data_IF_148376236592
#
_entry.id   IF_148376236592
#
_cell.length_a   1.000
_cell.length_b   1.000
_cell.length_c   1.000
_cell.angle_alpha   90.00
_cell.angle_beta   90.00
_cell.angle_gamma   90.00
#
_symmetry.space_group_name_H-M   'P 1'
#
loop_
_entity.id
_entity.type
_entity.pdbx_description
1 polymer ?
#
# COMPACT_ATOMS: atom_id res chain seq x y z
N UNK A 1 4.24 -10.26 4.92
CA UNK A 1 6.18 -11.58 5.33
C UNK A 1 4.38 -12.75 5.99
N UNK A 2 5.17 -14.11 5.49
CA UNK A 2 4.30 -15.25 5.88
C UNK A 2 3.53 -15.23 7.39
N UNK A 3 4.79 -14.82 7.81
CA UNK A 3 4.51 -14.96 9.27
C UNK A 3 3.99 -13.70 10.29
N UNK A 4 3.29 -12.39 9.52
CA UNK A 4 2.62 -11.13 9.43
C UNK A 4 1.95 -11.69 10.39
N UNK A 5 1.38 -10.91 11.00
CA UNK A 5 0.21 -11.24 12.01
C UNK A 5 -1.41 -10.93 11.32
N UNK A 6 -1.38 -10.18 9.62
CA UNK A 6 -2.52 -10.42 8.61
C UNK A 6 -2.55 -11.71 7.92
N UNK A 7 -1.54 -12.24 7.83
CA UNK A 7 -1.47 -13.48 6.82
C UNK A 7 -3.11 -14.36 6.66
N UNK A 8 -3.74 -14.73 7.75
CA UNK A 8 -4.93 -15.03 7.58
C UNK A 8 -5.86 -14.38 7.07
N UNK A 9 -5.81 -13.04 6.81
CA UNK A 9 -7.02 -12.01 6.47
C UNK A 9 -6.72 -12.41 5.15
N UNK A 10 -8.16 -12.08 4.07
CA UNK A 10 -7.80 -11.94 2.98
C UNK A 10 -7.37 -10.32 2.13
N UNK A 11 -6.88 -10.62 1.27
CA UNK A 11 -6.79 -8.67 0.92
C UNK A 11 -8.26 -8.17 0.62
N UNK A 12 -9.28 -8.53 0.25
CA UNK A 12 -10.43 -7.89 0.12
C UNK A 12 -10.75 -7.58 1.82
N UNK A 13 -10.86 -8.00 2.63
CA UNK A 13 -10.93 -8.26 4.01
C UNK A 13 -9.91 -6.65 4.50
N UNK A 14 -8.67 -7.07 4.06
CA UNK A 14 -8.10 -5.75 4.60
C UNK A 14 -8.15 -4.46 3.91
N UNK A 15 -8.39 -4.49 2.29
CA UNK A 15 -8.80 -3.45 1.66
C UNK A 15 -10.33 -2.65 2.06
N UNK A 16 -10.88 -3.28 2.52
CA UNK A 16 -12.48 -3.14 3.29
C UNK A 16 -12.13 -1.90 4.39
N UNK A 17 -10.94 -2.13 5.20
CA UNK A 17 -11.20 -1.90 6.78
C UNK A 17 -10.64 0.00 6.47
N UNK A 18 -9.87 0.36 5.54
CA UNK A 18 -9.99 1.87 5.99
C UNK A 18 -11.22 2.65 5.41
N UNK A 19 -11.97 2.01 4.57
CA UNK A 19 -13.37 2.37 4.11
C UNK A 19 -14.26 2.07 5.25
N UNK A 20 -14.42 1.04 5.69
CA UNK A 20 -15.29 0.98 6.99
C UNK A 20 -14.86 1.96 7.97
N UNK A 21 -13.87 2.32 7.89
CA UNK A 21 -13.39 3.27 9.37
C UNK A 21 -13.49 4.80 9.10
N UNK A 22 -14.03 5.00 7.57
CA UNK A 22 -14.41 6.30 7.44
C UNK A 22 -15.51 6.25 7.41
N UNK A 23 -16.54 5.81 7.61
CA UNK A 23 -18.15 5.55 7.73
C UNK A 23 -17.91 6.11 9.20
N UNK A 24 -17.57 5.05 10.24
CA UNK A 24 -17.43 4.72 11.32
C UNK A 24 -16.79 6.46 11.92
N UNK A 25 -15.62 7.02 11.52
CA UNK A 25 -15.45 8.01 11.63
C UNK A 25 -16.29 9.34 11.29
N UNK A 26 -16.85 9.42 10.41
CA UNK A 26 -17.50 10.22 9.74
C UNK A 26 -18.95 9.84 8.93
N UNK A 27 -20.14 9.93 9.59
CA UNK A 27 -21.25 9.72 9.15
C UNK A 27 -21.41 10.15 8.15
N UNK A 28 -21.77 9.62 6.95
CA UNK A 28 -22.22 10.09 5.74
C UNK A 28 -23.02 9.42 5.07
N UNK A 29 -23.81 9.67 3.77
CA UNK A 29 -24.65 8.38 2.84
C UNK A 29 -23.93 8.28 1.82
N UNK A 30 -23.28 7.10 1.74
CA UNK A 30 -22.21 6.30 0.86
C UNK A 30 -22.58 6.44 -0.24
N UNK A 31 -23.93 6.60 -1.07
CA UNK A 31 -24.34 6.49 -2.28
C UNK A 31 -23.70 8.27 -2.81
N UNK A 32 -22.93 9.17 -1.57
CA UNK A 32 -22.51 10.64 -1.93
C UNK A 32 -21.06 10.18 -2.70
N UNK A 33 -20.60 9.12 -2.70
CA UNK A 33 -18.76 8.70 -3.33
C UNK A 33 -19.32 8.59 -4.72
N UNK A 34 -18.96 9.14 -5.44
CA UNK A 34 -18.93 8.93 -6.56
C UNK A 34 -17.91 8.07 -7.38
N UNK A 35 -16.97 8.26 -6.61
CA UNK A 35 -16.24 7.05 -6.77
C UNK A 35 -15.22 6.49 -6.20
N UNK A 36 -14.50 5.55 -5.81
CA UNK A 36 -13.16 5.04 -4.70
C UNK A 36 -12.12 4.36 -6.08
N UNK A 37 -10.88 5.07 -5.81
CA UNK A 37 -9.90 4.53 -6.51
C UNK A 37 -8.78 3.74 -5.89
N UNK A 38 -8.69 2.83 -6.23
CA UNK A 38 -7.43 2.43 -5.36
C UNK A 38 -6.45 1.39 -6.17
N UNK A 39 -5.01 2.10 -5.93
CA UNK A 39 -3.58 1.28 -5.77
C UNK A 39 -3.75 -0.21 -5.55
N UNK A 40 -3.25 -1.03 -6.85
CA UNK A 40 -2.84 -2.67 -6.73
C UNK A 40 -2.05 -2.89 -7.53
N UNK A 41 -0.73 -3.37 -7.33
CA UNK A 41 0.55 -3.58 -7.89
C UNK A 41 0.38 -4.64 -8.55
N UNK A 42 -0.26 -6.02 -8.32
CA UNK A 42 -0.59 -7.28 -8.38
C UNK A 42 -1.42 -8.06 -8.30
N UNK A 43 -2.70 -7.29 -9.52
CA UNK A 43 -3.90 -7.12 -9.36
C UNK A 43 -4.37 -9.11 -9.79
N UNK A 44 -3.78 -9.82 -9.55
CA UNK A 44 -4.63 -11.65 -9.26
C UNK A 44 -4.32 -12.27 -8.14
N UNK A 45 -4.95 -13.19 -8.56
CA UNK A 45 -5.40 -13.91 -8.01
C UNK A 45 -6.34 -13.52 -6.82
N UNK A 46 -6.31 -13.40 -5.33
CA UNK A 46 -7.14 -12.81 -4.54
C UNK A 46 -7.03 -11.38 -4.44
N UNK A 47 -6.37 -10.43 -5.34
CA UNK A 47 -5.89 -9.35 -5.50
C UNK A 47 -6.79 -8.94 -7.01
N UNK A 48 -7.17 -10.14 -7.54
CA UNK A 48 -7.66 -9.71 -9.16
C UNK A 48 -9.43 -9.08 -9.07
N UNK A 49 -9.90 -9.32 -10.16
CA UNK A 49 -11.10 -8.91 -10.12
C UNK A 49 -11.48 -7.62 -9.91
N UNK A 50 -10.61 -6.28 -9.92
CA UNK A 50 -11.25 -5.25 -9.45
C UNK A 50 -11.58 -5.38 -7.91
N UNK A 51 -10.27 -5.22 -7.49
CA UNK A 51 -10.48 -5.26 -5.69
C UNK A 51 -10.45 -4.34 -5.18
N UNK A 52 -10.49 -3.07 -5.81
CA UNK A 52 -11.08 -1.83 -5.28
C UNK A 52 -13.09 -1.92 -5.22
N UNK A 53 -13.15 -2.70 -6.02
CA UNK A 53 -15.05 -2.47 -5.88
C UNK A 53 -15.24 -4.09 -5.04
N UNK A 54 -14.75 -4.95 -5.06
CA UNK A 54 -15.06 -6.03 -3.88
C UNK A 54 -14.69 -5.50 -2.18
N UNK A 55 -13.41 -4.44 -2.14
CA UNK A 55 -13.20 -3.99 -1.09
C UNK A 55 -14.62 -3.01 -0.75
N UNK A 56 -15.27 -2.05 -1.52
CA UNK A 56 -16.65 -1.08 -1.67
C UNK A 56 -17.93 -2.36 -0.69
N UNK A 57 -17.57 -2.89 -1.85
CA UNK A 57 -19.01 -3.70 -1.60
C UNK A 57 -18.55 -4.64 0.05
N UNK A 58 -17.31 -4.95 0.16
CA UNK A 58 -17.03 -5.46 1.39
C UNK A 58 -16.85 -4.46 2.64
N UNK A 59 -17.00 -3.46 2.80
CA UNK A 59 -17.08 -2.01 3.31
C UNK A 59 -18.81 -2.30 3.52
N UNK A 60 -19.13 -2.56 2.87
CA UNK A 60 -21.26 -2.19 3.21
C UNK A 60 -20.93 -0.48 2.38
N UNK A 61 -20.80 0.07 1.61
CA UNK A 61 -20.98 1.03 0.60
C UNK A 61 -22.39 0.64 -0.25
N UNK A 62 -22.71 1.65 -0.12
CA UNK A 62 -23.95 1.25 -1.53
C UNK A 62 -23.79 0.81 -2.65
N UNK A 63 -23.96 -0.23 -2.86
CA UNK A 63 -23.54 -0.83 -4.24
C UNK A 63 -23.73 -0.31 -5.74
N UNK A 64 -24.53 1.25 -5.20
CA UNK A 64 -24.24 1.96 -6.80
C UNK A 64 -22.98 2.49 -6.77
N UNK A 65 -21.85 2.84 -5.73
CA UNK A 65 -20.41 3.42 -5.80
C UNK A 65 -19.50 2.78 -6.46
N UNK A 66 -19.50 3.39 -7.44
CA UNK A 66 -18.06 2.65 -8.42
C UNK A 66 -17.07 2.87 -7.98
N UNK A 67 -15.91 1.43 -8.34
CA UNK A 67 -14.76 1.88 -8.00
C UNK A 67 -13.49 1.37 -8.96
N UNK A 68 -12.59 2.09 -9.38
CA UNK A 68 -11.28 1.40 -10.10
C UNK A 68 -10.24 1.22 -9.40
N UNK A 69 -9.57 0.74 -10.31
CA UNK A 69 -8.17 -0.57 -9.67
C UNK A 69 -7.32 0.32 -10.71
N UNK A 70 -6.05 0.77 -9.94
CA UNK A 70 -5.05 1.05 -10.64
C UNK A 70 -3.82 0.62 -10.81
N UNK A 71 -2.44 1.01 -11.67
CA UNK A 71 -1.21 -0.16 -11.42
C UNK A 71 -0.45 1.35 -11.52
N UNK A 72 0.99 1.68 -10.86
CA UNK A 72 1.61 2.51 -11.50
C UNK A 72 2.99 2.00 -10.44
N UNK A 73 3.45 0.71 -10.46
CA UNK A 73 3.89 -0.09 -9.69
C UNK A 73 3.97 0.30 -8.01
N UNK A 74 5.05 0.82 -7.31
CA UNK A 74 5.24 1.49 -5.76
C UNK A 74 4.87 2.79 -5.97
N UNK A 75 4.30 3.54 -6.76
CA UNK A 75 3.38 4.67 -6.83
C UNK A 75 1.93 4.71 -6.99
N UNK A 76 1.42 3.22 -7.00
CA UNK A 76 0.10 3.37 -7.45
C UNK A 76 -0.82 3.92 -6.15
N UNK A 77 -0.08 4.13 -5.11
CA UNK A 77 -1.00 4.35 -3.44
C UNK A 77 -0.97 6.17 -4.23
N UNK A 78 0.33 6.32 -4.31
CA UNK A 78 0.01 8.29 -4.51
C UNK A 78 -0.52 8.50 -5.81
N UNK A 79 -0.42 7.56 -7.05
CA UNK A 79 -1.49 7.66 -8.20
C UNK A 79 -2.96 7.68 -7.92
N UNK A 80 -3.44 6.96 -7.01
CA UNK A 80 -4.84 6.55 -6.90
C UNK A 80 -5.65 7.98 -6.57
N UNK A 81 -4.72 8.30 -4.95
CA UNK A 81 -4.96 9.52 -4.41
C UNK A 81 -5.36 10.86 -5.42
N UNK A 82 -4.12 11.01 -5.94
CA UNK A 82 -3.82 12.09 -7.19
C UNK A 82 -5.26 12.20 -8.44
N UNK A 83 -5.21 10.59 -8.70
CA UNK A 83 -6.21 10.46 -9.83
C UNK A 83 -8.07 10.72 -9.49
N UNK A 84 -8.17 10.15 -7.97
CA UNK A 84 -9.15 10.74 -7.15
C UNK A 84 -9.71 12.63 -6.95
N UNK A 85 -8.45 12.97 -6.52
CA UNK A 85 -8.24 14.36 -6.57
C UNK A 85 -8.10 15.39 -7.93
N UNK A 86 -7.85 14.38 -9.07
CA UNK A 86 -7.54 15.01 -9.99
C UNK A 86 -9.58 14.81 -10.56
N UNK A 87 -10.12 14.30 -10.35
CA UNK A 87 -11.93 13.82 -11.34
C UNK A 87 -12.68 15.16 -10.41
N UNK A 88 -12.30 15.39 -8.48
CA UNK A 88 -12.69 16.27 -8.51
C UNK A 88 -12.63 17.41 -9.11
N UNK A 89 -11.39 17.78 -8.55
CA UNK A 89 -10.54 19.43 -9.62
C UNK A 89 -11.75 19.67 -11.05
N UNK A 90 -11.58 18.64 -11.81
CA UNK A 90 -12.19 19.06 -12.68
C UNK A 90 -13.57 18.38 -13.30
N UNK A 91 -14.10 18.86 -11.78
CA UNK A 91 -15.51 18.93 -11.98
C UNK A 91 -16.70 17.13 -12.70
N UNK A 92 -15.71 16.58 -12.35
CA UNK A 92 -16.50 14.97 -12.42
C UNK A 92 -16.90 14.37 -11.27
N UNK A 93 -16.66 14.70 -10.13
CA UNK A 93 -16.94 14.29 -8.92
C UNK A 93 -17.04 15.38 -8.30
N UNK A 94 -18.17 15.26 -7.19
CA UNK A 94 -17.84 15.70 -5.55
C UNK A 94 -17.10 15.06 -4.49
N UNK A 95 -17.37 13.77 -4.55
CA UNK A 95 -16.65 13.41 -3.48
C UNK A 95 -16.44 11.90 -4.04
N UNK A 96 -14.92 11.85 -3.39
CA UNK A 96 -13.87 10.81 -4.23
C UNK A 96 -13.23 10.00 -3.03
N UNK A 97 -13.07 8.63 -3.25
CA UNK A 97 -11.91 8.34 -1.86
C UNK A 97 -10.76 7.66 -3.02
N UNK A 98 -9.21 8.47 -2.48
CA UNK A 98 -8.39 7.21 -3.17
C UNK A 98 -7.61 6.56 -2.04
N UNK A 99 -6.83 5.52 -2.58
CA UNK A 99 -6.31 4.59 -1.20
C UNK A 99 -5.67 3.49 -2.09
N UNK A 100 -5.77 2.04 -1.69
CA UNK A 100 -4.91 0.92 -2.08
C UNK A 100 -4.54 -0.19 -0.99
N UNK A 101 -4.25 -1.06 -1.63
CA UNK A 101 -4.33 -2.30 -0.87
C UNK A 101 -2.82 -3.58 -1.51
N UNK A 102 -2.05 -3.92 -1.03
CA UNK A 102 -1.08 -4.85 -1.09
C UNK A 102 -0.83 -5.92 -0.08
N UNK A 103 -1.61 -6.92 -0.38
CA UNK A 103 -0.99 -7.83 0.70
C UNK A 103 0.10 -9.25 0.42
N UNK A 104 1.23 -8.92 0.09
CA UNK A 104 2.03 -9.55 -0.47
C UNK A 104 2.30 -10.72 0.20
N UNK A 105 1.82 -10.95 1.54
CA UNK A 105 1.96 -12.39 2.33
C UNK A 105 1.52 -13.02 1.55
N UNK A 106 0.29 -13.22 0.85
CA UNK A 106 -0.65 -13.72 0.39
C UNK A 106 -0.66 -13.67 -1.73
N UNK A 107 -0.49 -12.77 -2.00
CA UNK A 107 -0.54 -12.73 -2.84
C UNK A 107 1.33 -12.15 -3.22
N UNK A 108 2.48 -13.06 -3.61
CA UNK A 108 3.71 -12.30 -3.68
C UNK A 108 3.86 -11.63 -5.00
N UNK A 109 4.77 -10.54 -4.81
CA UNK A 109 5.47 -9.45 -5.63
C UNK A 109 6.23 -10.30 -6.71
N UNK A 110 5.94 -9.84 -7.93
CA UNK A 110 5.51 -10.61 -9.42
C UNK A 110 5.08 -11.80 -9.86
N UNK A 111 4.05 -12.27 -9.09
CA UNK A 111 3.02 -13.10 -9.00
C UNK A 111 2.26 -12.98 -10.44
N UNK A 112 2.29 -11.35 -10.87
CA UNK A 112 1.31 -11.09 -11.92
C UNK A 112 2.45 -11.06 -13.28
N UNK A 113 3.64 -11.67 -13.19
CA UNK A 113 4.62 -11.70 -14.44
C UNK A 113 5.26 -10.48 -14.65
N UNK A 114 4.63 -10.31 -15.73
CA UNK A 114 5.18 -9.18 -16.92
C UNK A 114 6.30 -9.16 -17.33
N UNK A 115 6.31 -8.01 -19.02
CA UNK A 115 6.74 -8.34 -19.80
C UNK A 115 8.40 -7.70 -19.46
N UNK A 116 8.57 -6.81 -18.62
CA UNK A 116 9.89 -6.14 -18.24
C UNK A 116 10.54 -7.32 -17.64
N UNK A 117 10.39 -7.91 -17.24
CA UNK A 117 11.73 -9.30 -17.01
C UNK A 117 11.14 -10.91 -17.49
N UNK A 118 10.75 -10.58 -18.36
CA UNK A 118 10.28 -12.18 -18.90
C UNK A 118 10.40 -11.97 -20.66
N UNK A 119 10.28 -10.84 -21.30
CA UNK A 119 10.50 -10.28 -22.70
C UNK A 119 12.01 -9.99 -23.15
N UNK A 120 13.00 -10.71 -23.49
CA UNK A 120 14.52 -10.80 -23.41
C UNK A 120 14.67 -9.24 -24.33
N UNK A 121 13.56 -8.90 -25.32
CA UNK A 121 13.78 -7.76 -26.13
C UNK A 121 13.81 -6.47 -25.22
N UNK A 122 12.75 -6.39 -24.69
CA UNK A 122 12.01 -5.23 -23.59
C UNK A 122 13.21 -5.21 -22.65
N UNK A 123 13.51 -6.43 -22.02
CA UNK A 123 14.40 -6.20 -20.54
C UNK A 123 16.12 -5.37 -21.30
N UNK A 124 16.38 -6.26 -22.65
CA UNK A 124 17.98 -5.53 -22.72
C UNK A 124 17.17 -4.15 -23.66
N UNK A 125 16.51 -3.61 -24.06
CA UNK A 125 16.51 -1.96 -24.79
C UNK A 125 15.96 -1.13 -23.57
N UNK A 126 15.62 -1.58 -22.50
CA UNK A 126 15.09 -0.50 -21.31
C UNK A 126 16.47 -1.36 -20.28
N UNK A 127 17.46 -1.93 -20.64
CA UNK A 127 18.64 -2.38 -19.46
C UNK A 127 18.20 -2.45 -17.68
N UNK A 128 16.76 -3.60 -18.15
CA UNK A 128 16.10 -3.84 -16.73
C UNK A 128 17.40 -4.30 -16.26
N UNK A 129 17.09 -4.00 -14.45
CA UNK A 129 17.65 -4.83 -13.63
C UNK A 129 16.79 -4.81 -12.50
N UNK A 130 16.72 -5.66 -11.52
CA UNK A 130 16.57 -5.44 -10.43
C UNK A 130 16.59 -4.55 -9.34
N UNK A 131 15.65 -3.70 -8.66
CA UNK A 131 15.39 -3.09 -8.10
C UNK A 131 17.07 -2.66 -6.76
N UNK A 132 17.41 -3.70 -6.46
CA UNK A 132 18.50 -3.89 -5.56
C UNK A 132 19.80 -3.62 -6.31
N UNK A 133 20.19 -4.45 -7.15
CA UNK A 133 21.06 -3.75 -8.13
C UNK A 133 20.94 -2.29 -8.77
N UNK A 134 20.38 -1.83 -8.65
CA UNK A 134 19.63 -0.43 -9.52
C UNK A 134 20.32 0.24 -7.98
N UNK A 135 19.97 0.28 -6.76
CA UNK A 135 20.63 1.05 -5.78
C UNK A 135 21.94 0.69 -5.85
N UNK A 136 22.34 -0.27 -6.03
CA UNK A 136 23.83 -0.35 -5.32
C UNK A 136 24.09 0.53 -6.24
N UNK A 137 24.22 0.28 -7.97
CA UNK A 137 24.69 1.14 -8.59
C UNK A 137 24.72 2.75 -8.19
N UNK A 138 23.29 3.03 -8.15
CA UNK A 138 23.25 4.44 -7.31
C UNK A 138 23.83 4.56 -7.01
N UNK A 139 24.55 3.91 -5.48
CA UNK A 139 25.57 4.02 -4.87
C UNK A 139 26.94 4.30 -4.90
N UNK A 140 27.18 3.70 -5.88
CA UNK A 140 28.76 3.66 -6.63
C UNK A 140 28.87 4.82 -7.14
N UNK A 141 27.65 5.06 -8.37
CA UNK A 141 27.79 6.29 -9.07
C UNK A 141 27.83 7.59 -7.95
N UNK A 142 27.42 8.23 -7.04
CA UNK A 142 26.82 8.83 -6.29
C UNK A 142 28.23 8.95 -4.93
N UNK A 143 29.00 8.12 -5.01
CA UNK A 143 30.54 7.99 -3.86
C UNK A 143 29.40 7.67 -2.65
N UNK A 144 28.25 7.02 -2.19
CA UNK A 144 27.80 6.97 -1.15
C UNK A 144 28.83 5.66 -0.65
N UNK A 145 29.22 5.83 0.77
CA UNK A 145 29.50 4.34 1.11
C UNK A 145 28.81 3.31 1.77
N UNK A 146 29.32 2.03 2.24
CA UNK A 146 28.01 1.26 2.65
C UNK A 146 27.58 1.98 4.57
N UNK A 147 28.18 2.85 4.93
CA UNK A 147 28.51 3.29 6.03
C UNK A 147 27.27 4.39 6.46
N UNK A 148 27.30 5.01 5.12
CA UNK A 148 26.34 6.37 4.54
C UNK A 148 24.84 5.51 4.95
N UNK A 149 24.84 4.81 4.08
CA UNK A 149 23.86 4.15 3.90
C UNK A 149 23.02 3.21 4.85
N UNK A 150 23.83 2.37 5.67
CA UNK A 150 23.66 1.70 7.30
C UNK A 150 22.58 3.05 8.31
N UNK A 151 23.88 4.23 8.14
CA UNK A 151 23.26 5.38 8.72
C UNK A 151 22.30 5.57 8.68
N UNK A 152 21.61 5.77 7.14
CA UNK A 152 20.46 6.78 7.17
C UNK A 152 19.65 5.54 7.12
N UNK A 153 19.60 4.02 7.14
CA UNK A 153 18.66 3.15 7.07
C UNK A 153 18.91 2.77 8.83
N UNK A 154 19.36 2.98 9.94
CA UNK A 154 18.96 2.61 11.06
C UNK A 154 18.36 4.44 11.81
N UNK A 155 18.52 5.40 11.31
CA UNK A 155 17.87 6.62 10.78
C UNK A 155 16.91 6.62 11.04
N UNK A 156 16.05 5.73 10.21
CA UNK A 156 14.62 5.76 9.43
C UNK A 156 13.70 4.92 10.55
N UNK A 157 14.40 3.82 11.14
CA UNK A 157 13.99 3.09 11.65
C UNK A 157 13.61 4.03 13.35
N UNK A 158 15.02 4.61 13.52
CA UNK A 158 14.97 5.27 14.99
C UNK A 158 13.56 6.74 15.19
N UNK A 159 13.44 7.09 13.61
CA UNK A 159 12.20 8.23 13.30
C UNK A 159 10.78 7.70 13.48
N UNK A 160 10.58 6.66 12.40
CA UNK A 160 9.53 5.60 12.97
C UNK A 160 9.07 5.20 14.24
N UNK A 161 10.12 4.66 14.78
CA UNK A 161 9.75 4.17 16.37
C UNK A 161 9.67 5.22 17.52
N UNK A 162 10.06 6.54 16.97
CA UNK A 162 9.72 7.90 17.38
C UNK A 162 8.82 8.94 17.76
N UNK A 163 7.93 8.53 16.27
CA UNK A 163 6.82 8.69 16.20
C UNK A 163 5.43 7.86 16.59
N UNK A 164 5.62 6.74 16.58
CA UNK A 164 4.45 5.90 16.99
C UNK A 164 4.90 6.09 18.78
N UNK A 165 5.98 6.13 19.32
CA UNK A 165 6.44 6.91 21.10
C UNK A 165 5.42 7.75 20.66
N UNK A 166 6.01 8.85 20.32
CA UNK A 166 4.73 10.06 20.60
C UNK A 166 3.36 10.30 20.14
N UNK A 167 3.11 8.82 19.70
CA UNK A 167 1.19 9.07 19.23
C UNK A 167 1.22 9.67 18.10
N UNK A 168 1.79 9.93 17.14
CA UNK A 168 1.49 10.71 15.87
C UNK A 168 0.47 9.82 14.90
N UNK A 169 0.35 8.65 15.04
CA UNK A 169 -0.70 7.86 14.21
C UNK A 169 -1.61 7.64 14.69
N UNK A 170 -1.90 8.14 16.00
CA UNK A 170 -3.63 7.73 16.64
C UNK A 170 -4.86 8.24 15.84
N UNK A 171 -4.84 9.16 14.71
CA UNK A 171 -5.85 9.74 14.05
C UNK A 171 -5.34 9.16 12.65
N UNK A 172 -4.52 8.65 12.30
CA UNK A 172 -4.17 8.01 10.84
C UNK A 172 -5.07 6.51 11.11
N UNK A 173 -4.15 5.59 11.83
CA UNK A 173 -4.09 3.93 12.04
C UNK A 173 -5.19 3.63 12.49
N UNK A 174 -5.66 2.53 11.63
CA UNK A 174 -7.03 1.88 11.88
C UNK A 174 -6.24 0.22 12.20
N UNK A 175 -6.61 0.05 13.91
CA UNK A 175 -6.44 -1.43 14.24
C UNK A 175 -7.20 -2.08 13.29
N UNK A 176 -6.68 -3.10 12.90
CA UNK A 176 -6.97 -4.25 12.31
C UNK A 176 -7.57 -5.69 13.50
N UNK A 177 -8.70 -5.91 12.98
CA UNK A 177 -9.80 -7.14 13.66
C UNK A 177 -9.62 -8.56 12.80
N UNK A 178 -10.01 -9.62 13.82
CA UNK A 178 -10.62 -10.26 13.14
C UNK A 178 -12.00 -10.06 12.29
N UNK A 179 -12.75 -11.55 12.22
CA UNK A 179 -14.52 -11.56 12.25
C UNK A 179 -14.74 -11.64 13.45
N UNK A 180 -14.74 -11.89 14.87
CA UNK A 180 -14.88 -12.10 16.08
C UNK A 180 -14.24 -10.54 16.31
N UNK A 181 -13.81 -9.98 16.57
CA UNK A 181 -13.49 -8.56 16.91
C UNK A 181 -12.32 -8.41 17.30
N UNK A 182 -11.61 -9.98 17.57
CA UNK A 182 -10.28 -9.46 18.08
C UNK A 182 -9.14 -9.05 17.69
N UNK A 183 -8.54 -8.18 18.16
CA UNK A 183 -7.23 -6.97 17.37
C UNK A 183 -6.03 -8.00 16.85
N UNK A 184 -5.89 -7.92 15.76
CA UNK A 184 -4.74 -8.62 15.31
C UNK A 184 -3.94 -8.07 14.93
N UNK A 185 -3.72 -6.59 14.78
CA UNK A 185 -2.81 -5.53 14.48
C UNK A 185 -3.06 -4.14 14.91
N UNK A 186 -2.16 -3.27 15.78
CA UNK A 186 -2.95 -2.16 15.70
C UNK A 186 -1.91 -1.03 15.60
N UNK A 187 -0.10 -1.24 15.41
CA UNK A 187 0.47 -0.72 14.61
C UNK A 187 1.92 -0.89 14.04
N UNK A 188 2.77 -0.77 13.70
CA UNK A 188 3.44 -1.45 12.33
C UNK A 188 4.61 -2.42 12.90
N UNK A 189 4.23 -3.80 12.40
CA UNK A 189 5.51 -4.65 12.84
C UNK A 189 6.47 -4.72 12.39
N UNK A 190 6.67 -3.82 11.21
CA UNK A 190 8.15 -3.54 10.70
C UNK A 190 9.26 -2.20 10.99
N UNK A 191 9.07 -2.00 12.14
CA UNK A 191 9.85 -1.02 12.65
C UNK A 191 10.75 -1.92 13.59
N UNK A 192 12.14 -1.62 13.31
CA UNK A 192 12.98 -2.64 14.69
C UNK A 192 13.74 -1.06 15.15
N UNK A 193 13.72 -0.70 16.38
CA UNK A 193 14.14 0.47 16.99
C UNK A 193 15.05 0.41 17.28
N UNK A 194 15.43 -0.73 17.68
CA UNK A 194 16.94 -1.32 17.90
C UNK A 194 18.22 -1.40 16.92
N UNK A 195 17.48 -0.88 15.45
CA UNK A 195 18.80 -1.35 14.43
C UNK A 195 19.44 -0.25 14.45
N UNK A 196 20.55 -0.78 14.50
CA UNK A 196 21.99 0.37 14.62
C UNK A 196 22.91 -0.02 12.97
N UNK A 197 24.38 0.57 12.77
CA UNK A 197 25.25 0.32 12.13
C UNK A 197 25.63 -1.17 12.23
N UNK A 198 25.74 -1.07 13.58
CA UNK A 198 26.72 -3.10 13.70
C UNK A 198 25.47 -3.79 13.18
N UNK A 199 24.43 -3.68 13.29
CA UNK A 199 23.37 -4.90 12.97
C UNK A 199 22.84 -4.89 11.42
N UNK A 200 23.50 -4.12 10.59
CA UNK A 200 23.06 -3.42 9.37
C UNK A 200 24.67 -4.43 8.62
#
# INVERSE_FOLDING_TARGET
KPEGSLHELTPVWLASRPLAALRERHPFDSRAVDDVVYGCVVPVGEQGGNIARMAVLQADYDPCVPALQINRYCGSGLEAVAFAAAKVMAGQADLTIGGGVEMMSRVPMGSDGGAWAQDPQLASKTSFVMQGISADLLASLRGHSRADLDAYSAHSHRRAARAWAEGRFGRSVVPVKDFLGLELLAHDETIRADTSAASL
#
